data_IF_741912568051
#
_entry.id   IF_741912568051
#
_cell.length_a   1.000
_cell.length_b   1.000
_cell.length_c   1.000
_cell.angle_alpha   90.00
_cell.angle_beta   90.00
_cell.angle_gamma   90.00
#
_symmetry.space_group_name_H-M   'P 1'
#
loop_
_entity.id
_entity.type
_entity.pdbx_description
1 polymer ?
#
# COMPACT_ATOMS: atom_id res chain seq x y z
N UNK A 1 41.72 20.40 18.69
CA UNK A 1 41.56 20.20 17.33
C UNK A 1 41.11 18.57 17.28
N UNK A 2 39.88 18.73 16.49
CA UNK A 2 39.51 16.93 15.79
C UNK A 2 38.22 17.19 15.09
N UNK A 3 38.32 16.97 14.12
CA UNK A 3 37.73 17.25 13.00
C UNK A 3 36.54 16.25 12.89
N UNK A 4 35.32 17.32 13.40
CA UNK A 4 33.71 16.50 13.38
C UNK A 4 33.65 15.51 12.38
N UNK A 5 33.50 14.30 12.11
CA UNK A 5 33.35 13.06 11.00
C UNK A 5 32.02 13.94 10.49
N UNK A 6 32.16 14.20 8.87
CA UNK A 6 31.09 14.87 8.45
C UNK A 6 30.21 13.92 8.24
N UNK A 7 28.76 13.98 8.62
CA UNK A 7 27.53 13.20 8.08
C UNK A 7 27.70 12.99 6.58
N UNK A 8 28.00 11.95 6.44
CA UNK A 8 27.91 11.64 4.83
C UNK A 8 26.83 11.40 4.92
N UNK A 9 26.02 12.70 3.89
CA UNK A 9 24.61 12.41 3.08
C UNK A 9 24.69 11.10 2.18
N UNK A 10 24.17 9.77 2.85
CA UNK A 10 24.14 9.02 1.47
C UNK A 10 23.04 9.65 0.76
N UNK A 11 23.07 10.07 -0.27
CA UNK A 11 22.23 10.06 -1.45
C UNK A 11 22.19 8.76 -1.73
N UNK A 12 20.69 8.21 -1.35
CA UNK A 12 19.49 7.26 -1.93
C UNK A 12 19.61 7.61 -3.34
N UNK A 13 20.63 6.61 -4.24
CA UNK A 13 19.82 6.68 -5.50
C UNK A 13 18.39 5.96 -5.98
N UNK A 14 17.90 6.62 -5.96
CA UNK A 14 16.35 6.32 -6.27
C UNK A 14 16.33 5.17 -7.70
N UNK A 15 16.38 4.07 -7.08
CA UNK A 15 16.93 3.25 -8.60
C UNK A 15 15.22 2.49 -8.42
N UNK A 16 14.50 3.00 -9.78
CA UNK A 16 13.60 2.99 -9.96
C UNK A 16 13.92 1.43 -11.15
N UNK A 17 12.89 0.46 -10.08
CA UNK A 17 12.95 -0.85 -10.43
C UNK A 17 11.41 -1.07 -11.65
N UNK A 18 10.90 0.09 -11.66
CA UNK A 18 9.70 0.03 -12.00
C UNK A 18 9.80 -0.19 -13.25
N UNK A 19 8.83 -0.71 -14.20
CA UNK A 19 8.19 -1.12 -15.64
C UNK A 19 8.87 0.22 -16.93
N UNK A 20 9.64 0.48 -17.61
CA UNK A 20 9.85 1.82 -18.17
C UNK A 20 8.69 1.76 -19.14
N UNK A 21 7.55 2.76 -19.16
CA UNK A 21 6.51 2.80 -19.88
C UNK A 21 6.69 4.33 -20.67
N UNK A 22 5.85 4.06 -22.12
CA UNK A 22 6.08 5.57 -22.43
C UNK A 22 5.19 6.08 -22.15
N UNK A 23 5.14 7.77 -22.58
CA UNK A 23 3.77 8.55 -21.96
C UNK A 23 2.67 8.22 -22.21
N UNK A 24 2.03 8.18 -21.57
CA UNK A 24 0.90 7.88 -21.61
C UNK A 24 0.02 6.54 -21.25
N UNK A 25 0.93 5.77 -21.47
CA UNK A 25 0.72 4.11 -20.73
C UNK A 25 0.36 3.81 -19.28
N UNK A 26 -1.00 3.43 -18.79
CA UNK A 26 -1.06 3.12 -17.46
C UNK A 26 -0.48 1.83 -17.53
N UNK A 27 0.55 1.34 -16.33
CA UNK A 27 0.68 0.37 -15.33
C UNK A 27 -0.29 -0.28 -14.54
N UNK A 28 -1.13 -1.35 -14.73
CA UNK A 28 -1.97 -1.95 -14.28
C UNK A 28 -1.17 -2.76 -13.24
N UNK A 29 -1.99 -2.12 -11.73
CA UNK A 29 -1.99 -3.37 -10.61
C UNK A 29 -3.32 -3.73 -10.04
N UNK A 30 -3.68 -4.82 -9.24
CA UNK A 30 -4.74 -5.36 -8.73
C UNK A 30 -4.91 -5.02 -7.25
N UNK A 31 -5.68 -3.55 -6.94
CA UNK A 31 -6.03 -3.46 -5.08
C UNK A 31 -7.02 -4.22 -4.56
N UNK A 32 -6.78 -5.51 -3.74
CA UNK A 32 -7.69 -6.00 -3.09
C UNK A 32 -7.51 -5.89 -1.96
N UNK A 33 -9.23 -5.17 -1.23
CA UNK A 33 -9.96 -4.28 -0.46
C UNK A 33 -10.53 -5.50 0.49
N UNK A 34 -9.85 -5.83 1.72
CA UNK A 34 -10.81 -6.48 2.58
C UNK A 34 -11.36 -5.39 3.42
N UNK A 35 -12.32 -5.36 3.45
CA UNK A 35 -13.21 -4.82 4.31
C UNK A 35 -13.49 -5.41 5.65
N UNK A 36 -13.58 -5.44 6.81
CA UNK A 36 -13.93 -6.46 7.63
C UNK A 36 -14.58 -5.30 9.39
N UNK A 37 -15.11 -5.76 9.52
CA UNK A 37 -15.39 -5.04 11.32
C UNK A 37 -14.53 -4.61 12.29
N UNK A 38 -13.80 -5.42 11.67
CA UNK A 38 -12.64 -5.78 12.92
C UNK A 38 -11.22 -4.73 12.71
N UNK A 39 -11.30 -5.06 11.22
CA UNK A 39 -9.92 -4.48 10.37
C UNK A 39 -10.27 -4.21 9.08
N UNK A 40 -9.49 -3.38 8.30
CA UNK A 40 -9.37 -3.07 6.89
C UNK A 40 -7.77 -3.25 6.41
N UNK A 41 -8.01 -4.05 5.30
CA UNK A 41 -6.44 -4.45 4.49
C UNK A 41 -6.89 -3.84 3.21
N UNK A 42 -5.73 -3.03 2.84
CA UNK A 42 -5.15 -2.90 1.63
C UNK A 42 -4.27 -2.97 1.01
N UNK A 43 -4.46 -4.47 0.17
CA UNK A 43 -3.26 -4.90 -0.76
C UNK A 43 -3.25 -5.23 -2.20
N UNK A 44 -2.06 -4.18 -2.42
CA UNK A 44 -1.69 -4.41 -4.10
C UNK A 44 -1.13 -5.39 -4.57
N UNK A 45 -1.39 -6.22 -5.57
CA UNK A 45 -0.36 -6.93 -6.45
C UNK A 45 -0.46 -6.34 -7.92
N UNK A 46 0.22 -7.27 -8.28
CA UNK A 46 0.29 -7.73 -9.81
C UNK A 46 -0.81 -8.04 -10.52
N UNK A 47 -1.46 -7.98 -11.80
CA UNK A 47 -2.57 -8.93 -12.44
C UNK A 47 -2.99 -9.93 -12.06
N UNK A 48 -1.53 -10.86 -12.09
CA UNK A 48 -1.76 -12.54 -11.44
C UNK A 48 -2.06 -12.32 -10.26
N UNK A 49 -1.70 -11.66 -9.60
CA UNK A 49 -2.45 -11.68 -7.75
C UNK A 49 -1.09 -12.69 -7.04
N UNK A 50 -0.45 -12.72 -7.51
CA UNK A 50 0.88 -14.34 -7.13
C UNK A 50 1.81 -12.91 -6.50
N UNK A 51 2.30 -12.03 -6.96
CA UNK A 51 3.66 -11.01 -6.61
C UNK A 51 2.49 -9.91 -5.60
N UNK A 52 3.09 -9.35 -4.72
CA UNK A 52 2.33 -8.65 -3.57
C UNK A 52 3.32 -7.08 -3.48
N UNK A 53 2.70 -6.54 -4.31
CA UNK A 53 3.89 -5.06 -3.95
C UNK A 53 3.71 -4.33 -2.82
N UNK A 54 2.29 -3.95 -2.44
CA UNK A 54 2.24 -3.41 -0.64
C UNK A 54 1.28 -4.07 0.01
N UNK A 55 1.06 -4.29 0.82
CA UNK A 55 0.13 -4.78 1.82
C UNK A 55 0.41 -3.98 3.06
N UNK A 56 -0.81 -3.22 3.68
CA UNK A 56 -0.77 -2.34 4.54
C UNK A 56 -2.26 -2.59 5.20
N UNK A 57 -2.68 -2.36 6.66
CA UNK A 57 -3.47 -2.41 7.58
C UNK A 57 -4.11 -1.40 7.99
N UNK A 58 -5.47 -1.26 8.32
CA UNK A 58 -5.80 -0.30 9.39
C UNK A 58 -4.94 -0.15 10.74
N UNK A 59 -4.90 -1.17 11.38
CA UNK A 59 -3.86 -1.94 12.62
C UNK A 59 -2.75 -1.15 13.03
N UNK A 60 -2.55 -1.41 11.28
CA UNK A 60 -0.72 -0.89 11.32
C UNK A 60 -0.75 0.37 11.36
N UNK A 61 -1.73 1.74 11.22
CA UNK A 61 -1.41 2.87 11.33
C UNK A 61 -2.47 3.06 12.56
N UNK A 62 -3.25 2.72 12.86
CA UNK A 62 -3.65 3.21 14.80
C UNK A 62 -2.81 2.55 15.60
N UNK A 63 -2.88 2.75 16.74
CA UNK A 63 -2.15 2.16 18.09
C UNK A 63 -3.58 1.25 19.05
N UNK A 64 -5.09 2.11 18.72
CA UNK A 64 -5.91 1.07 19.26
C UNK A 64 -6.76 0.14 18.61
N UNK A 65 -6.99 -0.74 19.27
CA UNK A 65 -7.63 -2.13 18.69
C UNK A 65 -9.30 -2.01 18.08
N UNK A 66 -9.66 -1.16 19.11
CA UNK A 66 -11.16 -0.62 18.47
C UNK A 66 -10.98 -0.12 16.99
N UNK A 67 -9.83 0.92 16.88
CA UNK A 67 -9.99 2.17 15.83
C UNK A 67 -9.43 1.44 14.22
N UNK A 68 -9.11 0.18 14.67
CA UNK A 68 -9.06 -0.78 13.22
C UNK A 68 -9.34 -0.74 12.21
N UNK A 69 -11.04 -0.75 12.20
CA UNK A 69 -11.94 -0.85 11.35
C UNK A 69 -12.49 0.61 10.91
N UNK A 70 -11.84 1.62 11.64
CA UNK A 70 -12.17 3.07 11.60
C UNK A 70 -12.33 3.39 9.95
N UNK A 71 -12.90 4.24 9.57
CA UNK A 71 -12.88 5.07 8.54
C UNK A 71 -11.24 5.59 7.54
N UNK A 72 -10.30 6.88 8.64
CA UNK A 72 -9.57 7.36 9.23
C UNK A 72 -8.17 6.03 9.15
N UNK A 73 -8.63 5.21 9.82
CA UNK A 73 -7.45 3.81 9.79
C UNK A 73 -7.25 3.29 8.01
N UNK A 74 -7.95 3.65 7.59
CA UNK A 74 -8.48 2.95 6.31
C UNK A 74 -7.65 3.98 5.06
N UNK A 75 -8.15 4.93 5.43
CA UNK A 75 -7.83 5.94 4.78
C UNK A 75 -6.48 6.77 4.68
N UNK A 76 -5.53 6.29 6.00
CA UNK A 76 -4.10 6.32 5.81
C UNK A 76 -3.37 5.14 5.71
N UNK A 77 -3.88 4.02 5.86
CA UNK A 77 -3.28 2.54 5.09
C UNK A 77 -3.34 3.01 3.62
N UNK A 78 -4.48 3.37 2.74
CA UNK A 78 -4.87 3.79 1.58
C UNK A 78 -3.64 4.51 0.98
N UNK A 79 -3.10 5.83 1.76
CA UNK A 79 -2.28 7.01 1.20
C UNK A 79 -1.00 6.12 1.09
N UNK A 80 -0.67 5.51 2.23
CA UNK A 80 1.16 4.28 2.22
C UNK A 80 0.90 3.70 0.81
N UNK A 81 -0.26 2.92 1.00
CA UNK A 81 0.07 2.34 -0.04
C UNK A 81 0.20 2.71 -1.12
N UNK A 82 -0.26 4.26 -1.61
CA UNK A 82 -0.57 4.96 -2.51
C UNK A 82 1.06 5.24 -3.03
N UNK A 83 2.04 6.09 -1.89
CA UNK A 83 2.88 6.27 -2.31
C UNK A 83 3.77 5.00 -2.60
N UNK A 84 4.05 3.97 -1.67
CA UNK A 84 4.67 2.61 -2.34
C UNK A 84 4.34 2.34 -3.65
N UNK A 85 3.35 2.35 -3.98
CA UNK A 85 2.61 1.86 -5.72
C UNK A 85 3.22 3.08 -6.55
N UNK A 86 3.42 4.43 -6.34
CA UNK A 86 3.68 5.07 -6.96
C UNK A 86 5.52 5.16 -7.33
N UNK A 87 6.29 4.93 -5.99
CA UNK A 87 7.87 4.48 -6.08
C UNK A 87 7.57 3.18 -6.72
N UNK A 88 6.95 2.53 -7.06
CA UNK A 88 7.29 1.03 -8.08
C UNK A 88 6.88 1.53 -9.22
N UNK A 89 6.07 2.50 -10.35
CA UNK A 89 5.79 2.72 -11.32
C UNK A 89 4.59 2.06 -11.52
N UNK A 90 3.81 1.85 -10.34
CA UNK A 90 2.39 1.34 -10.65
C UNK A 90 1.36 2.85 -10.85
N UNK A 91 0.62 3.06 -12.04
CA UNK A 91 -0.20 4.02 -11.99
C UNK A 91 -1.83 4.12 -11.96
N UNK A 92 -2.27 3.00 -12.08
CA UNK A 92 -3.52 2.69 -11.89
C UNK A 92 -4.01 1.36 -11.44
N UNK A 93 -5.28 1.05 -11.13
CA UNK A 93 -5.63 -0.11 -10.11
C UNK A 93 -6.50 -0.40 -10.01
N UNK A 94 -7.10 -1.53 -10.63
CA UNK A 94 -8.24 -2.01 -10.72
C UNK A 94 -8.39 -3.06 -8.97
N UNK A 95 -10.23 -2.69 -8.89
CA UNK A 95 -10.40 -2.35 -7.06
C UNK A 95 -11.24 -3.92 -7.13
N UNK A 96 -10.74 -4.75 -6.10
CA UNK A 96 -11.63 -6.05 -5.79
C UNK A 96 -12.02 -6.08 -4.23
N UNK A 97 -12.92 -5.41 -3.92
CA UNK A 97 -13.30 -5.47 -2.84
C UNK A 97 -13.97 -6.89 -2.30
N UNK A 98 -13.63 -7.32 -0.53
CA UNK A 98 -14.33 -8.05 -0.27
C UNK A 98 -14.43 -8.07 1.15
N UNK A 99 -15.67 -8.30 1.75
CA UNK A 99 -16.07 -8.93 3.18
C UNK A 99 -15.43 -10.20 3.37
N UNK A 100 -16.02 -10.05 5.13
CA UNK A 100 -15.91 -11.44 5.37
C UNK A 100 -15.86 -12.51 5.12
N UNK A 101 -17.56 -12.68 4.37
CA UNK A 101 -18.40 -13.54 3.27
C UNK A 101 -18.51 -14.84 4.44
N UNK A 102 -18.57 -15.84 3.90
CA UNK A 102 -18.80 -17.06 4.33
C UNK A 102 -20.45 -17.38 5.35
N UNK A 103 -20.55 -17.78 6.47
CA UNK A 103 -21.35 -17.60 7.46
C UNK A 103 -21.52 -16.44 8.28
N UNK A 104 -20.89 -15.58 8.15
CA UNK A 104 -21.11 -14.47 8.75
C UNK A 104 -21.60 -13.18 7.46
N UNK A 105 -21.59 -11.98 8.66
CA UNK A 105 -22.28 -10.94 7.82
C UNK A 105 -22.00 -10.99 6.50
N UNK A 106 -23.01 -10.77 5.25
CA UNK A 106 -22.96 -10.51 3.51
C UNK A 106 -22.57 -9.23 3.22
N UNK A 107 -23.53 -8.14 4.42
CA UNK A 107 -23.32 -6.81 3.57
C UNK A 107 -22.03 -5.61 4.48
#
# INVERSE_FOLDING_TARGET
MGPRKGQQTVKQEQVSLGSQLAEGELNFGVAHIYASFNDTFVHVTDLSGKETIARVTGGMKVKADRDEASPYAAMLAAQDVAERCRGLGITALHVRLRATGGNKTKT
#
